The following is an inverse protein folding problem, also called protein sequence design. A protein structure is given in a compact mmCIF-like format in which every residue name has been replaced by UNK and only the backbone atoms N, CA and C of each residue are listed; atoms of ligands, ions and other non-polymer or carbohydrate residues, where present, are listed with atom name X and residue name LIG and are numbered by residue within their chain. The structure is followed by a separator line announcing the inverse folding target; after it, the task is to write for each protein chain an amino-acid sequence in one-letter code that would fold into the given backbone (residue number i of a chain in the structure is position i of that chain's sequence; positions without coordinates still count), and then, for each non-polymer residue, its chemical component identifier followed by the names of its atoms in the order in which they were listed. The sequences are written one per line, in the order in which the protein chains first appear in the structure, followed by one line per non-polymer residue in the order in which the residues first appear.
data_IF_947167005165
#
_entry.id   IF_947167005165
#
_cell.length_a   1.000
_cell.length_b   1.000
_cell.length_c   1.000
_cell.angle_alpha   90.00
_cell.angle_beta   90.00
_cell.angle_gamma   90.00
#
_symmetry.space_group_name_H-M   'P 1'
#
loop_
_entity.id
_entity.type
_entity.pdbx_description
1 polymer ?
#
# COMPACT_ATOMS: atom_id res chain seq x y z
N UNK A 1 -8.87 -18.02 2.20
CA UNK A 1 -7.99 -17.00 1.76
C UNK A 1 -8.60 -16.24 0.67
N UNK A 2 -8.63 -15.35 -0.28
CA UNK A 2 -7.69 -14.77 -1.25
C UNK A 2 -6.92 -15.18 -1.94
N UNK A 3 -6.54 -16.30 -2.87
CA UNK A 3 -5.15 -16.56 -3.17
C UNK A 3 -5.00 -15.35 -3.97
N UNK A 4 -3.81 -15.42 -4.50
CA UNK A 4 -3.32 -14.73 -5.49
C UNK A 4 -4.44 -14.44 -6.55
N UNK A 5 -5.32 -15.16 -6.53
CA UNK A 5 -6.16 -15.76 -8.08
C UNK A 5 -7.73 -14.57 -7.18
N UNK A 6 -7.99 -14.72 -6.37
CA UNK A 6 -8.95 -14.06 -5.99
C UNK A 6 -8.37 -12.65 -5.96
N UNK A 7 -7.50 -12.05 -5.50
CA UNK A 7 -6.92 -10.64 -5.86
C UNK A 7 -7.10 -10.69 -7.61
N UNK A 8 -6.55 -11.36 -7.98
CA UNK A 8 -6.26 -10.97 -9.68
C UNK A 8 -7.87 -11.08 -10.40
N UNK A 9 -8.38 -11.74 -9.61
CA UNK A 9 -9.77 -12.08 -10.15
C UNK A 9 -11.01 -10.26 -9.77
N UNK A 10 -10.62 -10.19 -8.58
CA UNK A 10 -10.69 -8.44 -8.21
C UNK A 10 -11.05 -7.44 -9.21
N UNK A 11 -9.09 -7.35 -9.12
CA UNK A 11 -8.66 -6.51 -10.31
C UNK A 11 -9.47 -6.83 -11.33
N UNK A 12 -9.28 -7.52 -12.12
CA UNK A 12 -10.24 -8.23 -13.07
C UNK A 12 -11.47 -7.46 -13.43
N UNK A 13 -12.27 -7.89 -12.03
CA UNK A 13 -13.69 -7.66 -11.52
C UNK A 13 -13.81 -6.24 -12.10
N UNK A 14 -12.74 -5.28 -11.16
CA UNK A 14 -12.62 -3.84 -11.55
C UNK A 14 -12.63 -3.20 -13.05
N UNK A 15 -11.39 -3.63 -13.37
CA UNK A 15 -11.36 -3.70 -14.95
C UNK A 15 -12.43 -3.92 -16.25
N UNK A 16 -13.25 -4.64 -15.93
CA UNK A 16 -14.21 -5.28 -16.25
C UNK A 16 -15.27 -4.35 -16.52
N UNK A 17 -15.89 -3.32 -14.87
CA UNK A 17 -16.41 -2.44 -14.99
C UNK A 17 -15.56 -1.18 -15.62
N UNK A 18 -14.94 -0.87 -15.19
CA UNK A 18 -14.55 0.40 -15.80
C UNK A 18 -14.19 0.65 -17.43
N UNK A 19 -14.37 -0.72 -18.24
CA UNK A 19 -14.37 -0.76 -19.40
C UNK A 19 -16.13 -0.56 -20.18
N UNK A 20 -16.81 -0.78 -18.89
CA UNK A 20 -18.47 -0.73 -19.73
C UNK A 20 -18.75 0.42 -19.22
N UNK A 21 -18.64 0.94 -18.25
CA UNK A 21 -19.05 2.33 -17.69
C UNK A 21 -18.26 3.24 -17.33
N UNK A 22 -19.00 4.52 -17.47
CA UNK A 22 -18.67 5.72 -16.82
C UNK A 22 -17.90 5.79 -15.42
N UNK A 23 -16.87 5.38 -14.92
CA UNK A 23 -16.74 4.92 -13.46
C UNK A 23 -15.94 6.26 -13.38
N UNK A 24 -15.95 6.61 -12.21
CA UNK A 24 -15.35 7.91 -11.86
C UNK A 24 -14.51 7.11 -10.57
N UNK A 25 -13.08 7.24 -11.40
CA UNK A 25 -11.83 6.71 -10.72
C UNK A 25 -11.46 7.61 -9.81
N UNK A 26 -11.68 8.77 -9.41
CA UNK A 26 -11.23 9.39 -8.08
C UNK A 26 -12.50 8.71 -6.95
N UNK A 27 -13.47 7.83 -7.30
CA UNK A 27 -14.39 7.46 -6.32
C UNK A 27 -14.60 6.18 -6.60
N UNK A 28 -13.75 5.25 -6.25
CA UNK A 28 -13.43 4.18 -5.80
C UNK A 28 -13.50 3.68 -4.57
N UNK A 29 -14.47 2.77 -4.49
CA UNK A 29 -14.45 2.47 -2.94
C UNK A 29 -14.24 0.95 -2.74
N UNK A 30 -13.70 0.93 -1.60
CA UNK A 30 -13.78 -1.27 -1.51
C UNK A 30 -14.22 -1.52 0.05
N UNK A 31 -15.13 -2.27 -0.23
CA UNK A 31 -15.57 -3.08 1.28
C UNK A 31 -15.25 -4.30 0.72
N UNK A 32 -15.74 -4.93 2.37
CA UNK A 32 -16.04 -6.64 1.93
C UNK A 32 -16.34 -6.88 3.72
N UNK A 33 -16.84 -8.20 3.93
CA UNK A 33 -17.25 -9.03 5.10
C UNK A 33 -16.27 -10.18 5.39
N UNK A 34 -15.98 -9.77 6.91
CA UNK A 34 -14.97 -11.52 7.10
C UNK A 34 -14.19 -11.62 6.02
N UNK A 35 -14.18 -12.58 5.38
CA UNK A 35 -13.11 -13.19 4.05
C UNK A 35 -13.16 -11.57 3.50
N UNK A 36 -14.17 -10.97 3.06
CA UNK A 36 -13.97 -9.67 2.01
C UNK A 36 -13.48 -8.92 2.60
N UNK A 37 -13.34 -8.69 4.24
CA UNK A 37 -12.98 -7.46 4.46
C UNK A 37 -10.99 -7.58 4.90
N UNK A 38 -10.77 -8.57 4.93
CA UNK A 38 -9.17 -9.37 4.66
C UNK A 38 -9.41 -9.12 3.34
N UNK A 39 -9.88 -9.22 1.80
CA UNK A 39 -9.75 -9.04 0.57
C UNK A 39 -9.66 -7.38 0.86
N UNK A 40 -10.12 -7.04 1.29
CA UNK A 40 -10.80 -5.40 1.12
C UNK A 40 -8.96 -4.54 2.03
N UNK A 41 -8.47 -5.58 2.84
CA UNK A 41 -7.03 -4.80 2.85
C UNK A 41 -6.39 -5.36 2.31
N UNK A 42 -6.09 -6.82 2.05
CA UNK A 42 -4.58 -6.55 0.97
C UNK A 42 -4.94 -5.87 -0.70
N UNK A 43 -6.30 -5.64 -0.67
CA UNK A 43 -5.91 -5.00 -2.28
C UNK A 43 -5.73 -3.82 -2.31
N UNK A 44 -6.26 -3.24 -0.97
CA UNK A 44 -6.10 -1.86 -0.69
C UNK A 44 -4.19 -1.43 -0.37
N UNK A 45 -3.37 -2.65 0.50
CA UNK A 45 -2.11 -3.00 1.03
C UNK A 45 -1.06 -2.78 0.02
N UNK A 46 -1.97 -3.60 -0.97
CA UNK A 46 -0.96 -4.05 -2.45
C UNK A 46 -1.44 -3.08 -3.66
N UNK A 47 -2.71 -2.10 -3.55
CA UNK A 47 -2.63 -1.43 -4.70
C UNK A 47 -3.19 -0.12 -3.92
N UNK A 48 -2.21 0.82 -3.26
CA UNK A 48 -2.68 1.96 -2.23
C UNK A 48 -3.55 3.08 -2.92
N UNK A 49 -3.44 3.55 -4.14
CA UNK A 49 -3.75 4.00 -5.30
C UNK A 49 -4.62 4.05 -6.33
N UNK A 50 -5.24 3.04 -5.85
CA UNK A 50 -6.90 2.51 -6.29
C UNK A 50 -7.77 3.15 -5.99
N UNK A 51 -8.24 3.25 -4.58
CA UNK A 51 -9.31 3.44 -3.95
C UNK A 51 -9.22 5.09 -3.05
N UNK A 52 -10.83 5.41 -3.44
CA UNK A 52 -10.61 6.71 -2.29
C UNK A 52 -11.32 6.35 -0.89
N UNK A 53 -11.60 5.08 -0.69
CA UNK A 53 -11.83 4.91 1.02
C UNK A 53 -12.23 3.31 0.80
N UNK A 54 -11.85 2.70 2.15
CA UNK A 54 -12.06 1.38 1.82
C UNK A 54 -12.68 1.04 3.35
N UNK A 55 -14.00 0.40 3.81
CA UNK A 55 -15.18 -0.20 4.65
C UNK A 55 -14.34 -1.45 4.91
N UNK A 56 -13.18 -2.52 4.98
CA UNK A 56 -13.62 -3.56 5.73
C UNK A 56 -14.75 -3.69 6.88
N UNK A 57 -15.19 -5.10 7.20
CA UNK A 57 -15.74 -5.83 8.28
C UNK A 57 -15.64 -7.00 8.45
N UNK A 58 -15.73 -7.20 9.58
CA UNK A 58 -14.60 -8.19 10.29
C UNK A 58 -14.10 -9.01 9.53
N UNK A 59 -12.64 -8.11 9.43
CA UNK A 59 -11.75 -9.04 8.99
C UNK A 59 -10.49 -7.57 8.79
N UNK A 60 -8.86 -8.18 8.52
CA UNK A 60 -8.11 -7.45 8.80
C UNK A 60 -6.90 -7.73 8.26
N UNK A 61 -5.78 -7.01 8.12
CA UNK A 61 -4.39 -7.61 7.82
C UNK A 61 -3.68 -8.74 8.34
N UNK A 62 -2.96 -9.57 7.71
CA UNK A 62 -2.43 -10.45 8.12
C UNK A 62 -0.98 -10.29 8.76
N UNK A 63 -0.33 -11.00 9.96
CA UNK A 63 0.86 -11.39 10.48
C UNK A 63 1.24 -12.44 10.29
N UNK A 64 1.94 -13.26 9.47
CA UNK A 64 2.84 -14.01 9.19
C UNK A 64 4.30 -13.96 8.45
N UNK A 65 5.29 -14.81 8.76
CA UNK A 65 6.34 -15.09 8.60
C UNK A 65 7.04 -15.88 7.09
N UNK A 66 5.78 -16.16 6.71
CA UNK A 66 6.05 -16.98 5.25
C UNK A 66 5.09 -16.82 4.23
N UNK A 67 5.63 -16.91 3.27
CA UNK A 67 4.72 -17.52 1.97
C UNK A 67 4.07 -15.98 1.52
N UNK A 68 4.40 -14.81 1.66
CA UNK A 68 4.26 -13.66 1.27
C UNK A 68 2.77 -12.93 2.07
N UNK A 69 2.22 -13.91 2.90
CA UNK A 69 1.00 -13.94 3.62
C UNK A 69 1.17 -12.69 4.64
N UNK A 70 2.04 -11.85 5.12
CA UNK A 70 2.07 -10.56 5.92
C UNK A 70 1.94 -9.27 4.99
N UNK A 71 0.58 -9.09 4.77
CA UNK A 71 0.37 -7.29 4.08
C UNK A 71 0.54 -6.87 5.07
N UNK A 72 0.24 -7.20 6.55
CA UNK A 72 0.59 -6.17 7.63
C UNK A 72 1.90 -5.03 7.20
N UNK A 73 2.94 -5.59 6.69
CA UNK A 73 4.04 -4.48 6.64
C UNK A 73 4.08 -3.76 5.77
N UNK A 74 2.69 -3.33 4.93
CA UNK A 74 2.73 -2.35 4.31
C UNK A 74 1.09 -1.41 4.83
N UNK A 75 0.95 -1.65 5.55
CA UNK A 75 -0.20 -0.62 6.31
C UNK A 75 0.15 0.71 6.37
N UNK A 76 1.54 0.89 6.64
CA UNK A 76 1.84 2.44 6.82
C UNK A 76 1.56 3.34 5.36
N UNK A 77 1.71 2.78 4.04
CA UNK A 77 1.45 3.13 2.72
C UNK A 77 -0.61 3.34 2.85
N UNK A 78 -1.14 3.26 3.98
CA UNK A 78 -2.47 3.32 3.40
C UNK A 78 -2.61 5.11 4.50
N UNK A 79 -1.75 5.80 4.75
CA UNK A 79 -2.01 6.97 5.77
C UNK A 79 -2.81 7.75 5.19
N UNK A 80 -2.99 7.86 3.94
CA UNK A 80 -3.48 9.32 2.77
C UNK A 80 -5.09 8.56 3.01
N UNK A 81 -5.85 7.24 3.39
CA UNK A 81 -6.31 6.68 2.68
C UNK A 81 -7.72 6.65 3.62
N UNK A 82 -8.74 7.02 3.46
CA UNK A 82 -9.84 7.09 4.66
C UNK A 82 -10.43 5.44 5.16
N UNK A 83 -10.50 5.40 6.18
CA UNK A 83 -10.78 3.92 6.67
C UNK A 83 -11.78 3.72 7.34
N UNK A 84 -12.96 2.79 7.41
CA UNK A 84 -13.46 2.76 8.53
C UNK A 84 -14.17 1.29 8.17
N UNK A 85 -13.07 0.44 9.81
CA UNK A 85 -12.91 -0.59 10.00
C UNK A 85 -14.01 -1.01 11.21
N UNK A 86 -14.38 -2.30 11.02
CA UNK A 86 -15.91 -2.11 11.75
C UNK A 86 -15.76 -3.63 12.51
N UNK A 87 -15.71 -3.84 13.49
CA UNK A 87 -15.28 -5.29 13.99
C UNK A 87 -16.02 -5.48 15.74
N UNK A 88 -16.51 -6.65 15.63
CA UNK A 88 -16.92 -6.98 17.33
C UNK A 88 -15.85 -7.50 18.25
N UNK A 89 -15.64 -6.64 19.58
CA UNK A 89 -14.22 -6.34 20.23
C UNK A 89 -13.91 -8.05 20.66
N UNK A 90 -15.19 -8.73 21.18
CA UNK A 90 -15.04 -10.60 21.42
C UNK A 90 -14.77 -11.25 20.19
N UNK A 91 -14.68 -10.79 18.89
CA UNK A 91 -14.17 -11.99 17.76
C UNK A 91 -12.58 -12.55 18.01
N UNK A 92 -12.33 -13.15 16.97
CA UNK A 92 -10.63 -13.99 17.04
C UNK A 92 -9.93 -13.06 17.36
N UNK A 93 -9.01 -13.38 18.70
CA UNK A 93 -8.08 -12.46 19.41
C UNK A 93 -6.81 -12.15 18.28
N UNK A 94 -6.82 -13.15 17.45
CA UNK A 94 -5.73 -13.18 15.88
C UNK A 94 -5.63 -12.12 15.38
N UNK A 95 -7.48 -11.44 14.97
CA UNK A 95 -7.14 -10.83 14.20
C UNK A 95 -7.78 -9.51 14.67
N UNK A 96 -8.11 -9.46 16.33
CA UNK A 96 -7.96 -7.75 16.65
C UNK A 96 -7.00 -7.97 17.11
N UNK A 97 -5.65 -8.66 17.58
CA UNK A 97 -4.69 -8.22 17.16
C UNK A 97 -4.12 -7.59 16.28
N UNK A 98 -3.88 -8.43 15.20
CA UNK A 98 -3.29 -7.45 13.95
C UNK A 98 -4.24 -6.49 13.52
N UNK A 99 -5.34 -5.78 13.71
CA UNK A 99 -6.11 -4.74 13.60
C UNK A 99 -5.39 -3.26 14.42
N UNK A 100 -5.41 -3.95 15.71
CA UNK A 100 -5.19 -3.15 16.61
C UNK A 100 -3.57 -2.82 16.56
N UNK A 101 -2.66 -3.73 15.67
CA UNK A 101 -1.57 -3.39 15.65
C UNK A 101 -1.38 -2.49 14.23
N UNK A 102 -2.38 -2.47 13.34
CA UNK A 102 -2.02 -1.89 11.93
C UNK A 102 -2.63 -0.92 12.36
N UNK A 103 -3.60 -0.55 13.22
CA UNK A 103 -4.35 1.14 13.78
C UNK A 103 -3.09 1.41 14.25
N UNK A 104 -2.57 0.97 14.69
CA UNK A 104 -0.90 1.93 16.09
C UNK A 104 -0.33 1.69 14.67
N UNK A 105 0.25 1.55 13.76
CA UNK A 105 0.77 1.85 12.64
C UNK A 105 0.44 2.57 12.53
N UNK A 106 -1.05 3.26 11.91
CA UNK A 106 -1.31 3.95 11.09
C UNK A 106 -1.34 5.83 12.12
N UNK A 107 -1.25 5.22 13.83
CA UNK A 107 -1.36 6.58 14.28
C UNK A 107 0.05 7.23 13.89
N UNK A 108 1.05 5.91 14.16
CA UNK A 108 2.25 6.50 14.24
C UNK A 108 2.72 7.67 13.07
N UNK A 109 2.14 7.24 12.09
CA UNK A 109 2.45 8.42 10.54
C UNK A 109 1.50 9.54 10.59
N UNK A 110 1.35 10.07 9.90
CA UNK A 110 0.38 11.38 9.69
C UNK A 110 -0.72 10.74 8.95
N UNK A 111 -1.67 10.15 9.43
CA UNK A 111 -2.70 9.14 8.84
C UNK A 111 -3.55 10.09 8.47
N UNK A 112 -4.38 10.80 7.67
CA UNK A 112 -5.41 11.53 7.49
C UNK A 112 -6.83 11.23 8.17
N UNK A 113 -7.67 9.64 7.56
CA UNK A 113 -8.48 9.43 8.66
C UNK A 113 -8.97 7.76 8.39
N UNK A 114 -8.40 7.54 9.62
CA UNK A 114 -8.23 6.18 9.81
C UNK A 114 -9.23 5.52 11.03
N UNK A 115 -10.21 4.83 11.38
CA UNK A 115 -11.01 4.35 12.29
C UNK A 115 -10.98 2.99 12.35
N UNK A 116 -10.65 2.47 13.75
CA UNK A 116 -11.46 0.87 13.83
C UNK A 116 -12.28 1.70 14.70
N UNK A 117 -13.45 0.74 14.60
CA UNK A 117 -14.65 0.96 15.52
C UNK A 117 -15.07 -0.77 16.15
N UNK A 118 -14.40 -1.11 17.39
CA UNK A 118 -14.56 -2.38 17.93
C UNK A 118 -15.92 -1.71 19.07
N UNK A 119 -16.70 -3.20 18.61
CA UNK A 119 -18.31 -3.08 19.32
C UNK A 119 -18.11 -3.81 20.31
N UNK A 120 -18.05 -3.50 21.77
CA UNK A 120 -18.26 -4.42 23.07
C UNK A 120 -19.00 -4.87 22.65
N UNK A 121 -19.09 -6.07 23.68
CA UNK A 121 -20.26 -7.23 23.99
C UNK A 121 -20.72 -8.41 22.26
N UNK A 122 -19.94 -7.93 21.47
CA UNK A 122 -20.14 -8.98 19.90
C UNK A 122 -18.72 -9.40 19.88
N UNK A 123 -19.00 -10.58 19.51
CA UNK A 123 -18.04 -12.00 18.31
C UNK A 123 -18.16 -11.21 17.08
N UNK A 124 -18.19 -12.51 16.24
CA UNK A 124 -18.24 -12.59 14.88
C UNK A 124 -19.08 -11.56 14.27
N UNK A 125 -19.32 -10.44 14.67
CA UNK A 125 -20.27 -9.36 14.12
C UNK A 125 -20.38 -7.82 13.99
N UNK A 126 -20.78 -6.96 13.49
CA UNK A 126 -20.30 -5.27 14.07
C UNK A 126 -22.28 -4.63 13.46
N UNK A 127 -21.81 -3.54 13.77
CA UNK A 127 -23.15 -2.81 13.60
C UNK A 127 -22.52 -1.77 12.42
N UNK A 128 -23.51 -2.48 11.52
CA UNK A 128 -23.67 -1.58 10.11
C UNK A 128 -23.94 0.15 10.09
N UNK A 129 -24.78 0.45 11.26
CA UNK A 129 -25.25 2.18 11.53
C UNK A 129 -24.29 2.63 12.26
N UNK A 130 -22.86 2.36 12.50
CA UNK A 130 -21.95 3.15 13.43
C UNK A 130 -21.59 4.28 12.36
N UNK A 131 -21.51 4.16 10.91
CA UNK A 131 -20.87 5.09 9.92
C UNK A 131 -22.14 5.59 8.79
N UNK A 132 -22.09 7.19 9.16
CA UNK A 132 -22.64 8.07 8.08
C UNK A 132 -21.90 7.31 6.74
N UNK A 133 -22.93 6.54 6.01
CA UNK A 133 -21.82 6.67 4.62
C UNK A 133 -22.16 7.15 3.70
N UNK A 134 -22.93 7.78 4.12
CA UNK A 134 -23.15 9.01 2.44
C UNK A 134 -22.47 9.96 2.59
N UNK A 135 -22.32 10.21 3.93
CA UNK A 135 -21.31 11.36 4.36
C UNK A 135 -19.51 10.77 3.93
N UNK A 136 -19.09 9.58 4.48
CA UNK A 136 -18.52 9.03 4.32
C UNK A 136 -17.92 8.62 3.21
N UNK A 137 -18.51 7.90 2.61
CA UNK A 137 -18.30 7.50 1.15
C UNK A 137 -18.46 9.15 0.05
N UNK A 138 -19.49 9.45 0.17
CA UNK A 138 -19.28 10.64 -0.73
C UNK A 138 -18.42 11.95 -0.37
N UNK A 139 -17.96 12.11 0.77
CA UNK A 139 -16.76 13.09 1.21
C UNK A 139 -15.80 12.48 0.87
N UNK A 140 -15.42 11.16 0.21
CA UNK A 140 -13.71 10.27 -0.02
C UNK A 140 -13.64 10.78 -1.30
N UNK A 141 -12.50 11.05 -1.86
CA UNK A 141 -12.09 11.49 -2.93
C UNK A 141 -10.55 10.70 -2.90
N UNK A 142 -9.95 9.93 -3.87
CA UNK A 142 -8.60 9.83 -4.15
C UNK A 142 -8.14 10.77 -5.06
N UNK A 143 -6.90 10.83 -4.21
CA UNK A 143 -5.45 11.87 -4.92
C UNK A 143 -4.83 10.82 -5.61
N UNK A 144 -4.79 11.22 -7.20
CA UNK A 144 -4.23 10.48 -8.16
C UNK A 144 -3.03 10.79 -8.05
N UNK A 145 -2.69 12.39 -7.90
CA UNK A 145 -0.79 12.65 -8.04
C UNK A 145 -0.45 13.18 -6.89
N UNK A 146 -0.17 12.65 -5.86
CA UNK A 146 -0.05 13.28 -4.46
C UNK A 146 1.45 13.64 -4.42
N UNK A 147 2.14 15.01 -3.57
CA UNK A 147 3.26 15.24 -3.68
C UNK A 147 4.24 14.52 -2.92
N UNK A 148 3.84 13.11 -2.49
CA UNK A 148 4.60 12.39 -1.70
C UNK A 148 4.09 11.28 -2.24
N UNK A 149 5.33 9.90 -2.42
CA UNK A 149 4.52 8.91 -2.32
C UNK A 149 5.18 7.94 -1.73
N UNK A 150 5.01 6.86 -0.72
CA UNK A 150 5.50 5.82 -0.17
C UNK A 150 4.83 4.34 -0.78
N UNK A 151 6.55 3.91 -1.19
CA UNK A 151 6.00 2.43 -1.66
C UNK A 151 6.66 1.44 -0.57
N UNK A 152 6.03 0.50 -0.08
CA UNK A 152 6.95 -0.50 0.55
C UNK A 152 6.57 -1.82 -0.28
N UNK A 153 7.48 -2.68 -1.09
CA UNK A 153 7.05 -3.92 -1.68
C UNK A 153 8.48 -4.70 -1.19
N UNK A 154 7.91 -6.30 -1.33
CA UNK A 154 9.59 -7.28 -1.43
C UNK A 154 9.18 -8.16 -2.27
N UNK A 155 7.93 -7.61 -3.58
CA UNK A 155 7.89 -8.64 -5.09
C UNK A 155 7.87 -7.41 -6.19
N UNK A 156 8.48 -7.20 -7.29
CA UNK A 156 8.20 -6.56 -8.56
C UNK A 156 7.05 -6.92 -8.88
N UNK A 157 6.19 -7.51 -8.71
CA UNK A 157 4.31 -7.40 -9.27
C UNK A 157 3.56 -6.10 -8.33
N UNK A 158 4.23 -6.32 -7.27
CA UNK A 158 3.76 -5.37 -6.19
C UNK A 158 4.34 -3.82 -5.90
N UNK A 159 5.27 -3.50 -6.77
CA UNK A 159 6.20 -2.63 -6.52
C UNK A 159 5.89 -1.35 -7.29
N UNK A 160 4.87 -0.88 -7.67
CA UNK A 160 4.18 0.09 -8.16
C UNK A 160 2.91 1.06 -7.52
N UNK A 161 2.85 1.70 -7.25
CA UNK A 161 1.88 2.55 -6.45
C UNK A 161 2.57 4.34 -6.91
N UNK A 162 1.42 4.84 -7.02
CA UNK A 162 1.28 6.34 -7.53
C UNK A 162 2.49 6.80 -8.44
N UNK A 163 3.62 7.60 -8.57
CA UNK A 163 4.34 7.73 -9.59
C UNK A 163 5.26 7.13 -8.89
N UNK A 164 5.53 6.00 -8.22
CA UNK A 164 6.67 5.42 -8.32
C UNK A 164 6.69 4.11 -7.98
N UNK A 165 7.70 3.06 -9.00
CA UNK A 165 7.75 1.85 -9.30
C UNK A 165 9.19 1.53 -8.93
N UNK A 166 9.04 0.73 -7.98
CA UNK A 166 10.55 -0.46 -7.40
C UNK A 166 10.96 -1.31 -8.43
N UNK A 167 11.87 -1.20 -8.80
CA UNK A 167 12.96 -2.13 -9.88
C UNK A 167 13.36 -3.40 -9.82
N UNK A 168 14.71 -2.66 -8.65
CA UNK A 168 15.41 -3.91 -7.96
C UNK A 168 15.38 -3.53 -6.50
N UNK A 169 15.26 -4.68 -5.89
CA UNK A 169 15.70 -4.99 -4.41
C UNK A 169 16.84 -5.27 -3.90
N UNK A 170 17.89 -4.96 -2.55
CA UNK A 170 18.67 -5.34 -2.27
C UNK A 170 18.42 -6.97 -1.81
N UNK A 171 19.41 -7.24 -1.50
CA UNK A 171 19.23 -8.96 -1.20
C UNK A 171 18.76 -9.06 0.45
N UNK A 172 18.78 -7.52 1.17
CA UNK A 172 18.01 -8.02 2.32
C UNK A 172 16.45 -8.07 2.56
N UNK A 173 15.93 -7.22 1.20
CA UNK A 173 14.89 -6.94 1.14
C UNK A 173 14.06 -8.32 0.72
N UNK A 174 13.25 -8.94 1.64
CA UNK A 174 12.60 -10.93 1.83
C UNK A 174 11.08 -10.69 2.17
N UNK A 175 10.59 -11.18 1.29
CA UNK A 175 9.09 -11.61 1.43
C UNK A 175 9.33 -12.95 2.91
N UNK A 176 9.74 -14.06 2.38
CA UNK A 176 10.22 -14.90 3.68
C UNK A 176 10.95 -15.11 4.89
N UNK A 177 10.86 -14.80 5.53
CA UNK A 177 11.69 -15.02 6.62
C UNK A 177 11.40 -16.34 7.93
N UNK A 178 12.83 -16.48 8.15
CA UNK A 178 12.88 -17.37 8.84
C UNK A 178 14.09 -16.72 10.34
N UNK A 179 13.24 -15.57 10.87
CA UNK A 179 14.04 -14.79 12.21
C UNK A 179 14.91 -15.49 13.24
N UNK A 180 16.00 -15.52 13.14
CA UNK A 180 16.79 -16.25 14.51
C UNK A 180 16.82 -15.35 15.94
N UNK A 181 16.50 -15.95 16.85
CA UNK A 181 16.02 -15.70 18.16
C UNK A 181 16.55 -16.95 19.46
N UNK A 182 17.31 -16.53 19.98
CA UNK A 182 17.47 -16.99 21.19
C UNK A 182 16.65 -17.93 22.03
N UNK A 183 16.59 -19.34 21.76
CA UNK A 183 15.21 -20.17 22.57
C UNK A 183 14.93 -19.89 23.59
N UNK A 184 15.94 -19.48 24.75
CA UNK A 184 15.46 -18.83 26.17
C UNK A 184 14.89 -17.41 25.87
N UNK A 185 15.29 -16.73 25.32
CA UNK A 185 14.39 -15.85 25.22
C UNK A 185 13.06 -15.47 24.38
N UNK A 186 12.86 -16.34 23.23
CA UNK A 186 11.69 -16.81 22.39
C UNK A 186 10.85 -17.77 23.85
N UNK A 187 11.07 -18.12 24.29
CA UNK A 187 10.27 -19.23 25.31
C UNK A 187 9.70 -18.57 26.49
N UNK A 188 10.58 -17.29 27.03
CA UNK A 188 10.01 -16.28 27.52
C UNK A 188 9.11 -14.88 27.20
N UNK A 189 8.91 -14.96 25.71
CA UNK A 189 8.08 -14.25 25.07
C UNK A 189 6.45 -14.35 25.34
N UNK A 190 5.62 -13.41 25.51
CA UNK A 190 3.89 -14.30 25.75
C UNK A 190 3.65 -13.94 23.86
N UNK A 191 2.85 -14.77 23.43
CA UNK A 191 1.94 -14.65 22.24
C UNK A 191 2.10 -12.94 21.57
N UNK A 192 2.04 -12.55 22.23
CA UNK A 192 1.72 -11.51 21.45
C UNK A 192 2.94 -10.32 21.20
N UNK A 193 4.46 -10.94 22.33
CA UNK A 193 5.32 -10.01 22.26
C UNK A 193 5.96 -11.24 20.98
N UNK A 194 5.58 -12.33 21.01
CA UNK A 194 6.03 -13.23 19.44
C UNK A 194 5.76 -12.49 18.66
N UNK A 195 4.68 -12.07 18.31
CA UNK A 195 3.80 -11.23 16.68
C UNK A 195 4.66 -10.14 16.99
N UNK A 196 4.67 -9.54 17.27
CA UNK A 196 5.71 -7.78 17.30
C UNK A 196 7.17 -7.95 17.14
N UNK A 197 8.04 -8.91 17.77
CA UNK A 197 8.97 -9.96 17.41
C UNK A 197 9.45 -9.78 15.52
N UNK A 198 8.22 -11.12 15.48
CA UNK A 198 8.10 -11.67 13.81
C UNK A 198 7.78 -9.91 13.08
N UNK A 199 6.83 -9.26 13.59
CA UNK A 199 6.59 -7.84 12.77
C UNK A 199 7.62 -7.00 12.19
N UNK A 200 8.37 -6.78 13.68
CA UNK A 200 9.56 -6.57 13.26
C UNK A 200 10.33 -6.65 12.54
N UNK A 201 10.56 -7.95 12.75
CA UNK A 201 11.54 -8.79 11.82
C UNK A 201 11.09 -8.51 10.02
N UNK A 202 9.65 -8.43 10.33
CA UNK A 202 9.67 -8.53 8.49
C UNK A 202 9.19 -6.91 7.98
N UNK A 203 9.15 -6.10 9.05
CA UNK A 203 9.03 -4.47 8.56
C UNK A 203 10.69 -4.26 8.33
N UNK A 204 11.61 -4.67 9.24
CA UNK A 204 12.99 -4.58 8.27
C UNK A 204 13.85 -5.24 7.57
N UNK A 205 12.78 -6.25 6.67
CA UNK A 205 13.18 -7.01 5.62
C UNK A 205 12.65 -6.46 4.30
N UNK A 206 11.48 -5.40 5.05
CA UNK A 206 10.31 -5.32 3.72
C UNK A 206 11.28 -3.61 3.20
N UNK A 207 11.55 -3.77 1.62
CA UNK A 207 11.68 -2.79 0.86
C UNK A 207 11.16 -1.24 1.09
N UNK A 208 11.87 -0.37 1.18
CA UNK A 208 10.94 0.91 1.04
C UNK A 208 11.47 2.11 0.60
N UNK A 209 10.66 3.07 -0.21
CA UNK A 209 11.04 4.13 -1.03
C UNK A 209 9.96 5.16 -0.89
N UNK A 210 10.41 6.53 0.10
CA UNK A 210 9.31 7.52 -0.16
C UNK A 210 9.83 8.71 -0.88
N UNK A 211 9.11 9.29 -1.77
CA UNK A 211 9.64 10.21 -2.81
C UNK A 211 9.16 11.44 -2.78
N UNK A 212 9.15 12.38 -2.73
CA UNK A 212 8.62 13.74 -2.64
C UNK A 212 9.12 14.87 -4.06
N UNK A 213 7.68 14.86 -4.52
CA UNK A 213 7.63 15.89 -5.93
C UNK A 213 7.58 17.58 -5.43
N UNK A 214 9.09 17.98 -5.11
CA UNK A 214 9.74 19.41 -4.48
C UNK A 214 9.26 20.03 -5.48
N UNK A 215 9.25 19.96 -6.95
CA UNK A 215 9.19 20.81 -8.06
C UNK A 215 8.73 19.84 -9.13
N UNK A 216 8.34 20.64 -9.94
CA UNK A 216 7.80 19.66 -11.57
C UNK A 216 8.96 18.70 -12.01
N UNK A 217 10.54 20.09 -11.89
CA UNK A 217 11.58 19.12 -12.61
C UNK A 217 12.59 18.52 -11.59
N UNK A 218 11.69 18.30 -9.87
CA UNK A 218 12.41 17.85 -8.62
C UNK A 218 11.72 16.80 -7.76
N UNK A 219 12.94 15.74 -7.82
CA UNK A 219 11.85 14.76 -7.06
C UNK A 219 13.14 14.76 -5.93
N UNK A 220 12.60 14.31 -4.74
CA UNK A 220 13.53 13.84 -3.64
C UNK A 220 12.90 12.64 -3.05
N UNK A 221 14.76 11.73 -3.00
CA UNK A 221 14.24 10.40 -2.02
C UNK A 221 14.17 10.77 -0.95
N UNK A 222 12.98 11.17 0.35
CA UNK A 222 13.44 11.55 1.73
C UNK A 222 13.36 9.97 2.46
N UNK A 223 13.34 8.94 1.91
CA UNK A 223 13.43 7.46 2.70
C UNK A 223 13.62 6.73 1.68
N UNK A 224 14.76 6.18 2.41
CA UNK A 224 14.85 4.37 1.39
C UNK A 224 15.48 3.44 2.29
N UNK A 225 15.04 2.37 2.02
CA UNK A 225 15.37 0.89 2.27
C UNK A 225 15.53 0.06 1.37
N UNK A 226 16.27 -1.02 1.07
CA UNK A 226 16.51 -2.40 0.19
C UNK A 226 15.96 -1.58 -0.81
N UNK A 227 16.45 -0.58 -1.71
CA UNK A 227 15.88 -0.13 -2.71
C UNK A 227 17.69 -0.26 -3.98
N UNK A 228 17.94 -0.72 -5.15
CA UNK A 228 18.67 -0.55 -5.71
C UNK A 228 18.49 0.04 -7.05
N UNK A 229 17.20 -0.08 -7.51
CA UNK A 229 17.21 0.71 -8.48
C UNK A 229 15.23 1.14 -7.92
N UNK A 230 15.03 2.36 -9.06
CA UNK A 230 12.89 2.34 -8.88
C UNK A 230 13.08 3.55 -10.29
N UNK A 231 11.86 4.11 -10.27
CA UNK A 231 11.10 4.20 -11.72
C UNK A 231 9.93 5.34 -11.15
N UNK A 232 10.36 6.47 -11.60
CA UNK A 232 9.21 7.49 -11.67
C UNK A 232 8.24 7.66 -12.91
N UNK A 233 7.20 7.64 -12.68
CA UNK A 233 6.20 7.80 -13.57
C UNK A 233 5.36 9.09 -13.63
N UNK A 234 5.83 9.74 -15.42
CA UNK A 234 5.39 10.97 -15.02
C UNK A 234 3.97 11.18 -16.09
N UNK A 235 2.98 11.64 -15.58
CA UNK A 235 1.88 12.18 -15.85
C UNK A 235 2.21 13.70 -16.19
N UNK A 236 0.89 13.45 -17.06
CA UNK A 236 0.41 14.97 -18.14
C UNK A 236 0.59 16.01 -16.84
N UNK A 237 1.73 17.45 -16.62
CA UNK A 237 1.39 18.35 -15.70
C UNK A 237 2.35 17.54 -14.42
N UNK A 238 3.32 17.07 -14.50
CA UNK A 238 4.25 16.25 -13.64
C UNK A 238 5.95 16.54 -13.92
N UNK A 239 6.06 17.12 -15.67
CA UNK A 239 7.24 17.29 -15.86
C UNK A 239 7.04 18.50 -17.12
N UNK A 240 8.44 18.92 -17.54
CA UNK A 240 8.52 20.21 -18.45
C UNK A 240 9.16 19.23 -19.38
N UNK A 241 8.56 18.54 -20.85
CA UNK A 241 8.97 17.66 -21.90
C UNK A 241 10.57 17.93 -21.79
N UNK A 242 10.79 19.47 -21.70
CA UNK A 242 11.90 20.24 -22.49
C UNK A 242 12.91 20.60 -21.27
N UNK A 243 12.75 19.86 -20.32
CA UNK A 243 13.63 20.15 -19.26
C UNK A 243 14.02 18.83 -18.23
N UNK A 244 15.19 18.21 -18.65
CA UNK A 244 15.84 17.37 -17.26
C UNK A 244 14.85 17.73 -16.13
N UNK A 245 14.84 16.09 -16.06
CA UNK A 245 14.97 15.76 -14.29
C UNK A 245 15.55 15.71 -13.58
N UNK A 246 15.45 16.17 -12.06
CA UNK A 246 16.31 16.61 -10.95
C UNK A 246 15.86 15.22 -10.11
N UNK A 247 16.36 14.76 -10.22
CA UNK A 247 16.59 13.57 -8.65
C UNK A 247 17.69 13.81 -8.16
N UNK A 248 17.19 13.88 -6.42
CA UNK A 248 17.91 13.88 -5.54
C UNK A 248 18.05 12.74 -4.54
N UNK A 249 18.80 11.95 -5.06
CA UNK A 249 19.31 10.69 -4.16
C UNK A 249 20.14 10.07 -3.15
N UNK A 250 20.53 9.96 -1.98
CA UNK A 250 21.51 9.53 -1.09
C UNK A 250 22.63 10.95 -1.11
N UNK A 251 21.98 11.98 -1.06
CA UNK A 251 22.99 13.26 -0.96
C UNK A 251 22.89 13.53 -2.51
N UNK A 252 22.98 12.51 -3.78
CA UNK A 252 23.66 13.37 -4.78
C UNK A 252 22.20 13.72 -5.51
N UNK A 253 22.39 14.76 -6.63
CA UNK A 253 21.68 14.99 -7.43
C UNK A 253 21.79 14.98 -8.66
N UNK A 254 21.29 13.80 -9.67
CA UNK A 254 21.24 13.75 -10.55
C UNK A 254 20.22 14.64 -11.67
N UNK A 255 20.75 14.74 -12.92
CA UNK A 255 19.88 15.31 -14.37
C UNK A 255 19.60 13.84 -14.98
N UNK A 256 18.06 13.17 -15.10
CA UNK A 256 17.79 12.39 -16.22
C UNK A 256 16.81 13.17 -17.27
N UNK A 257 17.07 12.23 -18.23
CA UNK A 257 16.11 12.67 -19.69
C UNK A 257 15.06 11.58 -18.95
N UNK A 258 13.56 12.15 -19.03
CA UNK A 258 12.15 11.51 -19.04
C UNK A 258 12.66 10.32 -20.67
N UNK A 259 11.86 9.48 -20.75
CA UNK A 259 12.18 8.79 -22.05
C UNK A 259 10.39 7.74 -21.86
N UNK A 260 9.98 7.75 -22.82
CA UNK A 260 8.61 7.24 -23.32
C UNK A 260 9.06 5.39 -23.29
N UNK A 261 8.31 4.70 -23.06
CA UNK A 261 8.00 3.86 -22.08
C UNK A 261 6.90 2.67 -22.65
N UNK A 262 6.72 2.15 -24.02
CA UNK A 262 5.91 1.13 -24.35
C UNK A 262 5.22 0.72 -23.47
N UNK A 263 6.09 -0.18 -23.03
CA UNK A 263 5.70 -1.40 -22.05
C UNK A 263 4.91 -0.59 -20.64
N UNK A 264 5.08 0.82 -20.15
CA UNK A 264 4.30 1.35 -19.20
C UNK A 264 3.13 1.93 -19.81
N UNK A 265 3.23 2.45 -21.19
CA UNK A 265 1.58 2.81 -21.89
C UNK A 265 0.64 1.83 -21.98
N UNK A 266 1.50 0.45 -22.35
CA UNK A 266 0.46 -0.57 -22.79
C UNK A 266 -0.12 -1.20 -20.64
N UNK A 267 0.90 -1.22 -19.73
CA UNK A 267 0.05 -1.53 -18.81
C UNK A 267 -0.73 -0.36 -18.09
N UNK A 268 -0.66 0.45 -18.46
CA UNK A 268 -1.41 1.66 -17.61
C UNK A 268 -2.91 1.99 -18.39
N UNK A 269 -2.70 1.71 -20.23
CA UNK A 269 -3.91 1.30 -20.49
C UNK A 269 -4.58 0.79 -19.80
N UNK A 270 -3.90 -0.65 -19.23
CA UNK A 270 -4.99 -2.00 -19.08
C UNK A 270 -5.23 -1.63 -17.81
N UNK A 271 -4.27 -0.91 -16.91
CA UNK A 271 -4.29 -0.95 -14.98
C UNK A 271 -5.19 0.45 -15.29
N UNK A 272 -4.90 1.63 -15.48
CA UNK A 272 -5.06 2.72 -14.78
C UNK A 272 -5.24 3.88 -16.32
N UNK A 273 -7.05 3.49 -16.30
CA UNK A 273 -7.31 4.43 -17.35
C UNK A 273 -7.48 6.03 -17.23
N UNK A 274 -7.22 6.46 -15.66
CA UNK A 274 -7.22 7.94 -15.78
C UNK A 274 -5.56 8.20 -15.77
N UNK A 275 -5.05 7.83 -15.78
CA UNK A 275 -3.78 8.43 -16.22
C UNK A 275 -2.73 7.80 -17.26
N UNK A 276 -2.49 8.75 -17.91
CA UNK A 276 -1.87 8.74 -19.19
C UNK A 276 -0.12 8.84 -18.18
N UNK A 277 0.82 8.11 -17.88
CA UNK A 277 1.88 8.11 -18.10
C UNK A 277 2.89 7.60 -19.14
N UNK A 278 3.25 8.85 -19.53
CA UNK A 278 3.63 9.49 -21.33
C UNK A 278 5.47 8.99 -21.18
N UNK A 279 5.86 9.43 -20.33
CA UNK A 279 7.56 9.06 -19.80
C UNK A 279 8.14 8.83 -18.88
N UNK A 280 9.18 8.29 -18.69
CA UNK A 280 9.26 7.26 -17.16
C UNK A 280 10.86 7.77 -17.14
N UNK A 281 11.62 8.19 -15.37
CA UNK A 281 12.76 7.88 -15.46
C UNK A 281 12.93 7.23 -14.45
N UNK A 282 14.20 6.16 -15.08
CA UNK A 282 14.82 5.29 -14.23
C UNK A 282 15.91 5.54 -13.42
N UNK A 283 15.91 5.19 -11.71
CA UNK A 283 16.63 5.96 -11.04
C UNK A 283 17.93 4.13 -10.36
N UNK A 284 19.57 4.62 -11.08
CA UNK A 284 19.55 3.05 -10.42
C UNK A 284 21.33 3.42 -9.14
N UNK A 285 21.58 2.76 -8.56
CA UNK A 285 22.72 2.80 -7.74
C UNK A 285 23.87 3.51 -8.58
N UNK A 286 24.96 4.46 -9.05
CA UNK A 286 26.05 4.21 -9.39
C UNK A 286 25.85 4.93 -10.56
N UNK A 287 25.32 5.43 -11.30
CA UNK A 287 25.35 6.38 -12.70
C UNK A 287 24.59 7.66 -12.44
#
# INVERSE_FOLDING_TARGET
MPSAHASAAAHAALRWARRRWNIDEDRIHLSGISRGGHLAWDLALRAPDRFAAIAPMIGGPRLHALEGQNNLRFVEQLAHLPIRDLQGAEDDPGLLFNLRLAFAKLAAVPARDARLIEFPGIGHAFDFTAVDWIEFLGGARRDPLPTSALRLAVRPDEARAFFVELLHFTKDAQENLRPKVEAARWNAMSNDEKKRFLQEQVDRATARLRVRRAAPDLYVVEEERHVAAFRLLLADGLFAPETPLRVQWRGKETKKTPKREARVLLEDFVERFDRRYLPVVEVRCGG
#
